data_IF_896004717325
#
_entry.id   IF_896004717325
#
_cell.length_a   1.000
_cell.length_b   1.000
_cell.length_c   1.000
_cell.angle_alpha   90.00
_cell.angle_beta   90.00
_cell.angle_gamma   90.00
#
_symmetry.space_group_name_H-M   'P 1'
#
loop_
_entity.id
_entity.type
_entity.pdbx_description
1 polymer ?
#
# COMPACT_ATOMS: atom_id res chain seq x y z
N UNK A 1 -34.79 -41.24 -28.60
CA UNK A 1 -34.46 -42.93 -28.58
C UNK A 1 -33.38 -42.67 -27.73
N UNK A 2 -33.28 -43.43 -26.91
CA UNK A 2 -32.48 -43.34 -25.79
C UNK A 2 -31.23 -44.81 -26.60
N UNK A 3 -29.68 -44.68 -25.91
CA UNK A 3 -28.73 -45.94 -25.59
C UNK A 3 -27.67 -45.16 -25.16
N UNK A 4 -27.52 -45.26 -23.60
CA UNK A 4 -27.06 -46.48 -22.59
C UNK A 4 -25.62 -46.61 -22.88
N UNK A 5 -24.52 -47.09 -22.02
CA UNK A 5 -24.24 -47.22 -20.70
C UNK A 5 -22.71 -47.67 -20.44
N UNK A 6 -22.28 -47.42 -19.49
CA UNK A 6 -21.55 -47.91 -18.30
C UNK A 6 -20.65 -48.72 -18.67
N UNK A 7 -19.49 -48.39 -17.70
CA UNK A 7 -18.36 -49.46 -17.51
C UNK A 7 -17.24 -48.83 -16.27
N UNK A 8 -17.08 -49.15 -15.27
CA UNK A 8 -16.56 -49.40 -14.01
C UNK A 8 -15.48 -50.62 -13.87
N UNK A 9 -14.13 -50.27 -13.06
CA UNK A 9 -13.47 -50.98 -12.19
C UNK A 9 -12.02 -50.36 -11.86
N UNK A 10 -12.08 -50.21 -10.34
CA UNK A 10 -11.72 -51.15 -9.64
C UNK A 10 -10.22 -52.13 -8.92
N UNK A 11 -9.98 -51.10 -8.10
CA UNK A 11 -9.00 -51.73 -7.19
C UNK A 11 -7.68 -52.44 -7.39
N UNK A 12 -6.53 -52.42 -6.34
CA UNK A 12 -5.23 -52.82 -6.42
C UNK A 12 -4.42 -52.23 -5.21
N UNK A 13 -4.61 -52.79 -4.03
CA UNK A 13 -4.09 -52.56 -2.68
C UNK A 13 -2.63 -53.03 -2.32
N UNK A 14 -1.53 -53.12 -1.73
CA UNK A 14 -0.55 -54.91 -1.12
C UNK A 14 0.38 -53.75 -0.58
N UNK A 15 0.33 -53.65 0.67
CA UNK A 15 0.62 -54.49 1.81
C UNK A 15 2.30 -55.27 1.97
N UNK A 16 3.09 -54.18 3.05
CA UNK A 16 4.38 -54.93 3.11
C UNK A 16 4.81 -56.38 4.15
N UNK A 17 5.97 -56.53 4.43
CA UNK A 17 6.88 -57.48 5.25
C UNK A 17 7.83 -57.48 5.73
N UNK A 18 8.37 -56.91 6.99
CA UNK A 18 9.51 -56.97 8.22
C UNK A 18 9.68 -58.31 8.56
N UNK A 19 10.71 -58.85 8.35
CA UNK A 19 11.73 -59.94 9.29
C UNK A 19 12.77 -59.25 9.57
N UNK A 20 13.57 -59.97 11.31
CA UNK A 20 14.56 -59.82 11.61
C UNK A 20 15.54 -61.31 11.50
N UNK A 21 16.67 -61.17 11.73
CA UNK A 21 17.35 -61.85 12.00
C UNK A 21 19.13 -61.55 12.26
N UNK A 22 19.69 -61.60 12.97
CA UNK A 22 21.15 -61.68 13.30
C UNK A 22 22.43 -62.35 12.84
N UNK A 23 23.74 -61.68 13.54
CA UNK A 23 24.86 -62.56 14.11
C UNK A 23 26.29 -62.13 13.15
N UNK A 24 27.09 -61.22 13.84
CA UNK A 24 28.34 -61.70 14.04
C UNK A 24 29.59 -61.36 12.46
N UNK A 25 30.66 -60.52 12.74
CA UNK A 25 31.73 -60.63 13.71
C UNK A 25 32.95 -59.71 12.81
N UNK A 26 33.29 -58.78 13.93
CA UNK A 26 34.66 -58.50 13.77
C UNK A 26 35.44 -57.02 12.59
N UNK A 27 36.23 -56.37 12.26
CA UNK A 27 36.43 -56.29 13.36
C UNK A 27 37.78 -54.86 12.46
N UNK A 28 37.53 -53.47 12.56
CA UNK A 28 38.89 -52.79 12.87
C UNK A 28 38.61 -50.94 13.21
N UNK A 29 38.76 -50.69 14.02
CA UNK A 29 38.47 -49.34 14.89
C UNK A 29 39.18 -48.00 14.02
N UNK A 30 38.48 -46.88 13.78
CA UNK A 30 38.31 -45.71 14.35
C UNK A 30 37.94 -44.77 14.80
N UNK A 31 38.16 -44.52 16.63
CA UNK A 31 37.86 -43.30 17.23
C UNK A 31 36.70 -42.64 17.08
N UNK A 32 35.64 -43.21 17.84
CA UNK A 32 34.50 -42.06 18.72
C UNK A 32 35.19 -40.78 19.43
N UNK A 33 34.32 -39.69 19.40
CA UNK A 33 34.13 -38.87 20.82
C UNK A 33 32.66 -38.82 20.58
N UNK A 34 31.98 -39.02 21.40
CA UNK A 34 30.62 -39.12 21.90
C UNK A 34 30.34 -38.10 21.87
N UNK A 35 28.88 -37.98 20.95
CA UNK A 35 27.83 -36.46 21.08
C UNK A 35 26.50 -37.76 21.37
N UNK A 36 25.83 -37.31 23.05
CA UNK A 36 25.07 -37.79 23.10
C UNK A 36 23.52 -37.50 22.46
N UNK A 37 22.81 -38.46 22.15
CA UNK A 37 21.40 -37.81 21.96
C UNK A 37 20.97 -37.36 23.05
N UNK A 38 20.74 -35.88 22.86
CA UNK A 38 19.64 -35.45 23.29
C UNK A 38 18.46 -35.60 22.16
N UNK A 39 17.50 -36.40 22.43
CA UNK A 39 16.45 -36.07 21.81
C UNK A 39 15.20 -34.87 22.55
N UNK A 40 15.86 -33.66 21.62
CA UNK A 40 15.45 -32.45 21.71
C UNK A 40 13.95 -32.52 20.65
N UNK A 41 12.41 -32.93 21.41
CA UNK A 41 11.19 -32.19 20.92
C UNK A 41 10.98 -31.77 19.53
N UNK A 42 10.99 -32.27 18.33
CA UNK A 42 10.41 -31.45 17.33
C UNK A 42 8.79 -30.54 18.14
N UNK A 43 9.35 -29.62 18.62
CA UNK A 43 8.55 -28.55 18.81
C UNK A 43 8.02 -27.99 17.58
N UNK A 44 6.62 -28.19 16.72
CA UNK A 44 6.23 -27.33 15.88
C UNK A 44 6.80 -26.13 15.45
N UNK A 45 7.70 -25.29 14.56
CA UNK A 45 7.93 -24.30 15.20
C UNK A 45 7.69 -23.14 13.86
N UNK A 46 7.06 -22.55 14.31
CA UNK A 46 6.28 -21.63 13.40
C UNK A 46 7.70 -21.28 12.62
N UNK A 47 7.15 -20.61 11.05
CA UNK A 47 8.50 -20.20 10.62
C UNK A 47 8.16 -19.06 10.74
N UNK A 48 8.91 -18.58 10.61
CA UNK A 48 9.72 -16.97 11.10
C UNK A 48 10.36 -16.13 10.11
N UNK A 49 9.92 -16.03 9.13
CA UNK A 49 10.32 -14.99 8.41
C UNK A 49 11.44 -13.58 9.04
N UNK A 50 12.21 -13.43 8.12
CA UNK A 50 13.16 -11.80 9.09
C UNK A 50 13.64 -10.91 7.70
N UNK A 51 14.22 -11.74 6.85
CA UNK A 51 14.86 -11.27 5.56
C UNK A 51 13.19 -11.10 4.24
N UNK A 52 14.56 -10.36 3.19
CA UNK A 52 13.41 -10.01 2.16
C UNK A 52 12.96 -11.21 1.47
N UNK A 53 13.70 -12.41 1.50
CA UNK A 53 13.33 -13.70 0.85
C UNK A 53 12.47 -14.53 1.64
N UNK A 54 12.69 -14.33 2.48
CA UNK A 54 11.48 -15.27 3.41
C UNK A 54 10.59 -14.66 3.23
N UNK A 55 10.17 -13.85 3.48
CA UNK A 55 8.54 -12.74 3.87
C UNK A 55 8.24 -12.91 2.57
N UNK A 56 9.07 -12.67 1.63
CA UNK A 56 7.82 -12.30 0.47
C UNK A 56 7.56 -14.43 -0.25
N UNK A 57 8.18 -15.35 0.12
CA UNK A 57 8.00 -16.65 0.41
C UNK A 57 6.73 -16.77 1.18
N UNK A 58 6.78 -16.24 2.38
CA UNK A 58 5.48 -16.29 3.91
C UNK A 58 4.32 -15.59 3.50
N UNK A 59 4.30 -14.63 2.64
CA UNK A 59 2.96 -13.79 2.04
C UNK A 59 2.62 -13.98 0.74
N UNK A 60 3.71 -15.14 -0.47
CA UNK A 60 3.27 -15.86 -1.68
C UNK A 60 3.10 -13.71 -2.77
N UNK A 61 4.19 -13.52 -2.26
CA UNK A 61 4.25 -11.73 -3.00
C UNK A 61 5.10 -12.18 -4.11
N UNK A 62 4.15 -11.99 -5.59
CA UNK A 62 4.40 -12.10 -6.53
C UNK A 62 5.32 -10.81 -6.65
N UNK A 63 6.24 -10.66 -7.34
CA UNK A 63 7.60 -9.72 -8.65
C UNK A 63 6.38 -8.32 -8.80
N UNK A 64 6.64 -7.19 -8.72
CA UNK A 64 5.98 -6.29 -8.95
C UNK A 64 4.32 -6.17 -8.29
N UNK A 65 4.28 -6.71 -7.03
CA UNK A 65 2.95 -6.58 -6.46
C UNK A 65 3.47 -5.89 -4.70
N UNK A 66 2.60 -5.37 -4.39
CA UNK A 66 2.70 -4.84 -2.83
C UNK A 66 1.24 -5.25 -2.15
N UNK A 67 1.68 -5.34 -0.55
CA UNK A 67 0.33 -5.51 0.00
C UNK A 67 0.15 -4.79 1.23
N UNK A 68 -0.93 -4.81 1.54
CA UNK A 68 -1.41 -4.24 2.65
C UNK A 68 -2.49 -5.09 3.57
N UNK A 69 -2.19 -4.74 4.89
CA UNK A 69 -2.58 -5.84 5.71
C UNK A 69 -3.44 -4.47 6.94
N UNK A 70 -4.20 -4.46 7.24
CA UNK A 70 -4.79 -4.29 8.39
C UNK A 70 -4.71 -5.38 9.96
N UNK A 71 -4.16 -4.57 10.39
CA UNK A 71 -3.45 -5.47 11.91
C UNK A 71 -4.03 -4.85 13.19
N UNK A 72 -4.45 -5.63 14.34
CA UNK A 72 -4.57 -5.35 15.65
C UNK A 72 -3.68 -5.96 16.69
N UNK A 73 -3.17 -5.46 17.86
CA UNK A 73 -2.24 -5.40 18.80
C UNK A 73 -1.21 -4.52 19.42
N UNK A 74 -0.14 -4.49 20.08
CA UNK A 74 0.29 -3.39 20.98
C UNK A 74 1.90 -2.74 20.40
N UNK A 75 1.53 -1.22 21.00
CA UNK A 75 3.07 -1.03 21.06
C UNK A 75 2.96 -0.77 22.35
N UNK A 76 4.78 -1.04 23.18
CA UNK A 76 4.85 -1.27 24.16
C UNK A 76 3.04 -1.94 24.98
N UNK A 77 2.99 -1.02 26.07
CA UNK A 77 1.49 -1.71 26.02
C UNK A 77 0.27 -1.22 26.27
N UNK A 78 0.26 -0.39 24.70
CA UNK A 78 -1.21 0.23 24.93
C UNK A 78 -1.78 -0.34 23.27
N UNK A 79 -3.18 -0.88 23.08
CA UNK A 79 -3.68 -1.39 22.28
C UNK A 79 -3.54 -0.53 20.51
N UNK A 80 -3.72 -1.16 19.86
CA UNK A 80 -3.48 0.17 18.81
C UNK A 80 -4.54 -1.05 17.47
N UNK A 81 -4.59 -0.32 16.50
CA UNK A 81 -4.72 -0.40 14.88
C UNK A 81 -3.32 -0.34 13.96
N UNK A 82 -3.05 -1.37 13.29
CA UNK A 82 -2.07 -0.97 12.93
C UNK A 82 -2.30 -1.25 11.09
N UNK A 83 -1.53 -0.06 10.23
CA UNK A 83 -1.74 -0.58 8.62
C UNK A 83 -0.66 -0.61 7.94
N UNK A 84 -0.11 -1.77 7.65
CA UNK A 84 0.90 -2.44 7.19
C UNK A 84 1.46 -2.23 6.03
N UNK A 85 2.18 -1.78 4.89
CA UNK A 85 2.22 -1.39 3.60
C UNK A 85 3.77 -2.18 3.10
N UNK A 86 3.87 -3.06 2.61
CA UNK A 86 5.27 -4.03 2.34
C UNK A 86 5.22 -3.93 0.54
N UNK A 87 6.20 -3.49 0.16
CA UNK A 87 6.82 -2.75 -0.98
C UNK A 87 8.30 -3.35 -1.72
N UNK A 88 8.60 -4.05 -2.40
CA UNK A 88 9.88 -3.50 -3.42
C UNK A 88 10.74 -2.24 -3.29
N UNK A 89 12.08 -1.95 -2.65
CA UNK A 89 12.73 -0.78 -2.47
C UNK A 89 13.38 -0.54 -3.96
N UNK A 90 12.79 -0.66 -5.12
CA UNK A 90 13.04 0.38 -6.40
C UNK A 90 13.41 1.86 -5.55
N UNK A 91 14.83 2.07 -5.77
CA UNK A 91 15.47 3.42 -5.58
C UNK A 91 14.44 4.69 -6.43
N UNK A 92 13.40 4.84 -7.08
CA UNK A 92 12.74 5.34 -7.64
C UNK A 92 11.05 4.96 -7.37
N UNK A 93 10.29 4.30 -6.63
CA UNK A 93 9.14 3.98 -6.20
C UNK A 93 8.42 5.08 -5.21
N UNK A 94 9.40 5.69 -4.54
CA UNK A 94 9.24 6.62 -3.07
C UNK A 94 9.45 8.16 -3.26
N UNK A 95 10.49 8.17 -3.88
CA UNK A 95 10.71 9.73 -4.21
C UNK A 95 9.83 10.42 -5.37
N UNK A 96 8.57 11.24 -4.38
CA UNK A 96 7.42 11.91 -5.08
C UNK A 96 7.69 12.70 -6.02
N UNK A 97 8.91 13.56 -5.76
CA UNK A 97 9.29 14.20 -6.86
C UNK A 97 10.20 13.62 -7.74
N UNK A 98 10.19 14.57 -9.37
CA UNK A 98 10.20 13.54 -10.24
C UNK A 98 11.66 12.89 -10.35
N UNK A 99 11.32 11.40 -10.50
CA UNK A 99 12.19 10.25 -10.65
C UNK A 99 13.37 10.54 -11.80
N UNK A 100 13.02 11.63 -12.74
CA UNK A 100 13.59 12.15 -13.49
C UNK A 100 14.64 13.37 -13.37
N UNK A 101 13.88 14.51 -12.10
CA UNK A 101 14.82 15.82 -11.99
C UNK A 101 16.03 14.72 -11.02
N UNK A 102 16.36 14.01 -10.46
CA UNK A 102 17.62 13.57 -9.58
C UNK A 102 18.74 12.78 -11.00
N UNK A 103 18.38 12.90 -12.49
CA UNK A 103 19.62 11.98 -13.06
C UNK A 103 20.15 13.13 -13.49
N UNK A 104 21.56 12.97 -12.61
CA UNK A 104 22.31 13.88 -13.44
C UNK A 104 23.07 13.18 -14.90
N UNK A 105 22.57 14.25 -15.70
CA UNK A 105 23.72 13.83 -17.60
C UNK A 105 25.16 13.53 -17.20
N UNK A 106 25.42 12.58 -17.11
CA UNK A 106 26.75 11.89 -17.78
C UNK A 106 26.40 12.12 -19.33
N UNK A 107 26.99 12.92 -19.88
CA UNK A 107 26.93 12.58 -21.32
C UNK A 107 28.09 12.09 -22.06
N UNK A 108 28.92 11.31 -20.98
CA UNK A 108 29.92 10.10 -21.87
C UNK A 108 29.34 8.88 -21.91
N UNK A 109 28.33 8.46 -20.79
CA UNK A 109 27.85 7.44 -20.49
C UNK A 109 26.22 7.67 -21.39
N UNK A 110 26.33 7.49 -22.30
CA UNK A 110 24.46 7.40 -23.32
C UNK A 110 23.69 6.20 -23.05
N UNK A 111 24.23 5.28 -21.92
CA UNK A 111 22.91 4.36 -21.28
C UNK A 111 22.60 4.12 -19.66
N UNK A 112 21.69 4.87 -19.60
CA UNK A 112 20.78 4.43 -18.43
C UNK A 112 20.53 2.71 -18.79
N UNK A 113 21.53 2.32 -18.40
CA UNK A 113 21.56 0.68 -17.95
C UNK A 113 20.08 0.76 -17.30
N UNK A 114 19.06 0.36 -17.66
CA UNK A 114 18.28 -0.61 -16.91
C UNK A 114 18.47 -1.71 -16.51
N UNK A 115 19.05 -1.87 -15.17
CA UNK A 115 19.70 -3.23 -15.49
C UNK A 115 18.74 -3.97 -14.79
N UNK A 116 17.99 -4.75 -16.06
CA UNK A 116 16.95 -6.09 -15.05
C UNK A 116 17.32 -6.69 -14.04
N UNK A 117 17.12 -5.91 -13.07
CA UNK A 117 17.52 -6.74 -11.78
C UNK A 117 16.13 -6.81 -11.80
N UNK A 118 16.24 -8.63 -11.04
CA UNK A 118 15.01 -9.59 -10.93
C UNK A 118 14.28 -8.96 -9.74
N UNK A 119 13.22 -9.00 -9.54
CA UNK A 119 12.52 -7.80 -8.15
C UNK A 119 13.09 -8.98 -6.94
N UNK A 120 13.59 -10.43 -6.89
CA UNK A 120 13.60 -11.28 -5.27
C UNK A 120 15.06 -10.68 -5.47
N UNK A 121 15.82 -9.28 -5.93
CA UNK A 121 16.90 -8.57 -5.45
C UNK A 121 16.85 -7.41 -5.20
N UNK A 122 15.43 -6.75 -5.25
CA UNK A 122 15.19 -5.60 -4.27
C UNK A 122 14.71 -5.71 -3.07
N UNK A 123 15.68 -5.23 -2.13
CA UNK A 123 15.41 -5.49 -0.66
C UNK A 123 13.75 -5.14 -0.55
N UNK A 124 12.65 -5.75 0.20
CA UNK A 124 11.51 -5.26 0.74
C UNK A 124 11.56 -4.00 2.08
N UNK A 125 10.65 -3.11 1.87
CA UNK A 125 10.24 -1.74 2.54
C UNK A 125 9.27 -2.66 3.52
N UNK A 126 8.98 -2.12 4.42
CA UNK A 126 7.49 -1.98 5.30
C UNK A 126 7.31 -0.47 5.73
N UNK A 127 6.56 -0.32 5.83
CA UNK A 127 5.84 0.58 6.80
C UNK A 127 4.82 -0.05 7.96
N UNK A 128 4.84 0.66 9.01
CA UNK A 128 3.27 0.47 9.49
C UNK A 128 2.84 1.67 10.40
N UNK A 129 1.61 2.27 10.00
CA UNK A 129 1.06 3.64 10.41
C UNK A 129 -0.11 2.89 11.48
N UNK A 130 -0.08 3.87 12.68
CA UNK A 130 -1.15 3.96 13.39
C UNK A 130 -1.82 4.73 13.34
N UNK A 131 -2.99 4.24 12.17
CA UNK A 131 -3.84 5.42 11.83
C UNK A 131 -4.98 6.21 12.95
N UNK A 132 -4.86 5.70 14.04
CA UNK A 132 -5.69 6.14 15.22
C UNK A 132 -4.99 6.75 15.96
N UNK A 133 -3.32 7.18 15.54
CA UNK A 133 -2.51 7.90 16.77
C UNK A 133 -1.61 9.64 15.70
N UNK A 134 -2.74 10.35 16.05
CA UNK A 134 -2.00 11.56 15.27
C UNK A 134 -0.87 12.18 16.00
N UNK A 135 0.44 11.99 15.13
CA UNK A 135 1.62 12.57 16.06
C UNK A 135 2.07 14.57 15.41
N UNK A 136 1.75 15.21 16.36
CA UNK A 136 1.67 16.59 15.77
C UNK A 136 3.53 16.88 15.24
N UNK A 137 4.12 16.14 16.19
CA UNK A 137 5.76 16.80 15.82
C UNK A 137 6.28 16.08 14.50
N UNK A 138 5.50 15.08 13.76
CA UNK A 138 5.67 14.36 12.40
C UNK A 138 4.56 15.03 11.00
N UNK A 139 3.71 15.98 11.91
CA UNK A 139 2.33 16.41 11.00
C UNK A 139 1.78 14.97 10.20
N UNK A 140 1.25 14.26 10.98
CA UNK A 140 1.09 12.50 10.37
C UNK A 140 0.99 11.89 11.62
N UNK A 141 -0.09 11.16 10.81
CA UNK A 141 -0.34 9.86 11.90
C UNK A 141 1.07 8.91 12.36
N UNK A 142 1.23 9.01 13.66
CA UNK A 142 2.17 8.00 13.85
C UNK A 142 2.78 6.81 13.19
N UNK A 143 4.22 6.56 12.89
CA UNK A 143 4.23 5.65 12.19
C UNK A 143 6.05 4.95 12.47
N UNK A 144 6.49 3.70 11.32
CA UNK A 144 7.83 3.64 11.66
C UNK A 144 7.80 3.28 9.50
N UNK A 145 8.90 3.22 9.51
CA UNK A 145 9.34 2.75 8.13
C UNK A 145 10.93 1.58 8.43
N UNK A 146 10.74 0.24 7.30
CA UNK A 146 11.89 -0.23 8.22
C UNK A 146 12.16 -1.31 6.71
N UNK A 147 13.81 -1.33 6.73
CA UNK A 147 14.04 -2.63 5.43
C UNK A 147 14.22 -3.58 6.22
N UNK A 148 13.45 -4.96 5.59
CA UNK A 148 13.60 -5.81 6.55
C UNK A 148 15.06 -6.34 6.65
N UNK A 149 15.97 -6.42 5.46
CA UNK A 149 17.43 -6.96 5.39
C UNK A 149 18.08 -6.25 6.94
N UNK A 150 17.42 -5.22 7.89
CA UNK A 150 17.53 -4.85 8.66
C UNK A 150 17.80 -6.33 10.37
N UNK A 151 16.46 -6.68 9.77
CA UNK A 151 16.47 -8.38 10.60
C UNK A 151 15.92 -7.74 11.87
N UNK A 152 15.02 -6.32 11.89
CA UNK A 152 14.88 -5.95 13.57
C UNK A 152 12.81 -5.95 13.54
N UNK A 153 12.59 -6.99 12.81
CA UNK A 153 10.94 -7.46 12.44
C UNK A 153 10.67 -8.45 11.88
N UNK A 154 10.07 -9.73 12.73
CA UNK A 154 9.47 -11.28 12.43
C UNK A 154 8.41 -11.15 11.65
N UNK A 155 7.75 -12.02 10.87
CA UNK A 155 7.08 -12.47 10.30
C UNK A 155 6.77 -13.73 10.27
N UNK A 156 5.08 -14.38 10.71
CA UNK A 156 5.08 -15.83 11.17
C UNK A 156 3.54 -15.65 10.52
N UNK A 157 2.90 -16.92 10.30
CA UNK A 157 1.57 -16.81 10.11
C UNK A 157 1.45 -17.78 11.03
N UNK A 158 -0.18 -17.42 12.13
CA UNK A 158 -0.56 -18.57 13.09
C UNK A 158 -1.60 -19.71 12.60
N UNK A 159 -1.62 -20.51 13.25
CA UNK A 159 -2.74 -21.75 12.83
C UNK A 159 -4.02 -21.58 11.81
N UNK A 160 -4.28 -20.69 11.66
CA UNK A 160 -5.44 -20.29 10.73
C UNK A 160 -4.95 -19.56 9.38
N UNK A 161 -3.35 -19.16 9.81
CA UNK A 161 -2.85 -18.28 8.32
C UNK A 161 -2.86 -17.23 8.28
N UNK A 162 -2.80 -16.24 9.25
CA UNK A 162 -3.65 -15.05 9.41
C UNK A 162 -1.59 -14.77 10.00
N UNK A 163 -1.51 -13.54 9.19
CA UNK A 163 -0.48 -12.79 9.82
C UNK A 163 0.29 -12.18 11.14
N UNK A 164 1.26 -12.46 11.49
CA UNK A 164 1.52 -12.06 12.52
C UNK A 164 2.96 -11.00 12.42
N UNK A 165 3.27 -9.52 12.98
CA UNK A 165 4.16 -9.35 13.01
C UNK A 165 4.77 -8.69 14.13
N UNK A 166 6.24 -8.59 14.21
CA UNK A 166 6.68 -7.88 15.82
C UNK A 166 8.04 -7.90 15.37
N UNK A 167 7.77 -7.13 16.06
CA UNK A 167 9.57 -6.08 16.30
C UNK A 167 9.67 -5.04 17.40
N UNK A 168 10.59 -4.47 17.54
CA UNK A 168 10.72 -2.13 17.54
C UNK A 168 10.64 -1.92 17.04
N UNK A 169 9.86 -0.67 17.48
CA UNK A 169 9.12 0.67 16.90
C UNK A 169 10.11 1.42 16.86
N UNK A 170 10.81 1.31 15.42
CA UNK A 170 12.37 2.13 15.41
C UNK A 170 12.64 2.05 13.83
N UNK A 171 12.40 3.13 13.21
CA UNK A 171 12.89 3.57 12.02
C UNK A 171 14.09 3.26 11.57
N UNK A 172 14.66 2.18 10.68
CA UNK A 172 15.61 2.58 10.04
C UNK A 172 15.68 3.29 8.72
N UNK A 173 17.01 4.22 8.70
CA UNK A 173 16.86 4.76 7.55
C UNK A 173 17.98 3.98 6.81
N UNK A 174 17.62 3.22 5.46
CA UNK A 174 18.01 2.38 4.76
C UNK A 174 18.62 2.64 3.36
N UNK A 175 18.62 4.36 3.20
CA UNK A 175 18.42 5.41 2.38
C UNK A 175 19.55 6.11 2.36
N UNK A 176 20.13 6.42 4.02
CA UNK A 176 21.10 7.35 4.61
C UNK A 176 20.45 8.65 3.68
N UNK A 177 19.87 8.93 3.55
CA UNK A 177 19.55 10.29 2.87
C UNK A 177 18.77 11.12 4.05
N UNK A 178 19.64 12.58 4.62
CA UNK A 178 19.99 13.30 5.34
C UNK A 178 18.61 14.46 5.92
N UNK A 179 17.57 13.82 4.83
CA UNK A 179 16.57 14.74 5.46
C UNK A 179 15.78 13.88 6.11
N UNK A 180 15.95 12.53 6.75
CA UNK A 180 15.15 11.95 7.69
C UNK A 180 15.08 12.40 9.00
N UNK A 181 14.24 13.31 9.33
CA UNK A 181 14.46 13.55 10.49
C UNK A 181 14.63 12.51 11.54
N UNK A 182 15.52 12.78 12.66
CA UNK A 182 15.52 12.14 13.54
C UNK A 182 13.63 11.51 14.26
N UNK A 183 13.21 10.15 13.74
CA UNK A 183 12.12 9.27 14.32
C UNK A 183 11.37 10.01 15.24
N UNK A 184 10.67 11.21 15.24
CA UNK A 184 9.99 11.80 16.67
C UNK A 184 8.76 11.40 16.37
N UNK A 185 8.92 9.96 17.02
CA UNK A 185 7.88 8.58 17.24
C UNK A 185 7.46 8.62 18.49
N UNK A 186 6.31 8.78 19.35
CA UNK A 186 5.96 8.55 20.57
C UNK A 186 6.35 7.49 21.09
N UNK A 187 6.22 6.23 19.79
CA UNK A 187 6.91 4.64 20.38
C UNK A 187 8.19 4.30 20.34
N UNK A 188 9.08 5.39 20.25
CA UNK A 188 10.42 5.11 19.26
C UNK A 188 11.00 4.00 20.68
N UNK A 189 11.72 2.72 20.08
CA UNK A 189 12.21 1.94 21.00
C UNK A 189 11.20 1.05 21.64
N UNK A 190 9.75 1.15 21.80
CA UNK A 190 9.11 0.18 22.28
C UNK A 190 8.78 -0.84 21.20
N UNK A 191 8.79 -2.38 21.79
CA UNK A 191 8.08 -3.27 21.23
C UNK A 191 7.11 -3.11 20.77
N UNK A 192 6.48 -4.37 19.68
CA UNK A 192 5.08 -4.36 18.77
C UNK A 192 5.20 -5.48 18.56
N UNK A 193 3.79 -5.81 18.72
CA UNK A 193 3.60 -7.21 18.37
C UNK A 193 1.63 -7.06 17.82
N UNK A 194 1.96 -7.61 16.86
CA UNK A 194 0.61 -7.10 15.55
C UNK A 194 0.53 -9.09 15.22
N UNK A 195 -1.33 -8.95 15.32
CA UNK A 195 -2.27 -9.87 13.82
C UNK A 195 -2.33 -9.35 13.31
N UNK A 196 -3.47 -9.75 11.74
CA UNK A 196 -3.73 -9.53 10.85
C UNK A 196 -5.53 -9.74 11.87
N UNK A 197 -5.86 -8.65 11.62
CA UNK A 197 -7.49 -8.12 11.86
C UNK A 197 -8.38 -8.93 11.01
N UNK A 198 -8.32 -10.22 11.93
CA UNK A 198 -9.38 -11.29 11.23
C UNK A 198 -10.79 -10.72 11.27
N UNK A 199 -11.08 -9.60 12.29
CA UNK A 199 -12.90 -9.30 12.60
C UNK A 199 -13.13 -8.61 11.05
N UNK A 200 -12.69 -7.99 10.44
CA UNK A 200 -13.11 -7.54 9.35
C UNK A 200 -13.23 -7.96 7.95
N UNK A 201 -14.22 -7.93 7.21
CA UNK A 201 -14.41 -8.66 6.02
C UNK A 201 -13.28 -8.43 4.77
N UNK A 202 -12.65 -7.31 4.75
CA UNK A 202 -11.62 -6.87 3.74
C UNK A 202 -10.45 -6.47 5.15
N UNK A 203 -9.75 -7.32 4.87
CA UNK A 203 -8.24 -6.88 5.58
C UNK A 203 -6.99 -7.34 4.72
N UNK A 204 -7.00 -7.77 3.82
CA UNK A 204 -5.94 -7.77 3.03
C UNK A 204 -6.22 -7.17 1.79
N UNK A 205 -5.26 -6.22 0.99
CA UNK A 205 -5.30 -5.25 -0.21
C UNK A 205 -4.01 -5.83 -0.89
N UNK A 206 -3.99 -6.43 -2.39
CA UNK A 206 -2.64 -6.50 -2.92
C UNK A 206 -3.22 -5.48 -3.87
N UNK A 207 -1.65 -5.08 -4.67
CA UNK A 207 -1.52 -3.87 -5.49
C UNK A 207 -0.92 -4.54 -6.40
N UNK A 208 -1.38 -4.83 -7.63
CA UNK A 208 -0.38 -5.02 -8.75
C UNK A 208 0.22 -3.78 -9.56
N UNK A 209 1.34 -3.59 -9.70
CA UNK A 209 2.15 -2.55 -10.59
C UNK A 209 2.45 -3.22 -11.77
N UNK A 210 2.12 -2.07 -12.80
CA UNK A 210 2.59 -2.43 -14.41
C UNK A 210 3.79 -0.66 -14.37
N UNK A 211 4.84 -1.29 -15.17
CA UNK A 211 5.39 -0.19 -15.48
C UNK A 211 5.94 -0.01 -16.72
N UNK A 212 6.48 0.83 -17.73
CA UNK A 212 7.24 0.48 -18.47
C UNK A 212 7.99 2.35 -19.28
N UNK A 213 9.12 1.88 -19.01
CA UNK A 213 10.38 3.06 -19.49
C UNK A 213 10.88 2.79 -20.85
N UNK A 214 11.05 3.92 -21.14
CA UNK A 214 11.79 3.56 -22.68
C UNK A 214 13.04 5.43 -22.86
N UNK A 215 13.88 5.42 -23.81
CA UNK A 215 14.28 6.28 -23.80
C UNK A 215 14.49 7.08 -25.82
N UNK A 216 14.25 7.75 -25.83
CA UNK A 216 14.10 8.12 -27.43
C UNK A 216 15.52 9.07 -27.74
N UNK A 217 16.39 8.73 -28.66
CA UNK A 217 17.57 9.25 -29.17
C UNK A 217 16.62 10.34 -30.26
N UNK A 218 16.79 11.69 -30.11
CA UNK A 218 16.70 13.15 -30.61
C UNK A 218 17.37 12.92 -32.01
N UNK A 219 17.12 14.03 -33.26
CA UNK A 219 18.32 14.15 -34.26
C UNK A 219 19.13 14.59 -33.55
N UNK A 220 19.18 16.07 -32.75
CA UNK A 220 20.53 16.75 -32.72
C UNK A 220 21.60 15.45 -31.61
N UNK A 221 21.04 14.11 -31.30
CA UNK A 221 21.74 13.37 -30.32
C UNK A 221 21.50 13.65 -28.94
N UNK A 222 20.53 14.56 -28.70
CA UNK A 222 19.59 14.44 -27.09
C UNK A 222 19.34 13.29 -27.01
N UNK A 223 19.07 12.56 -25.67
CA UNK A 223 18.44 11.40 -25.49
C UNK A 223 17.22 12.03 -24.44
N UNK A 224 15.92 11.86 -24.54
CA UNK A 224 14.85 11.64 -23.79
C UNK A 224 14.18 10.26 -23.27
N UNK A 225 13.82 10.72 -21.66
CA UNK A 225 13.48 9.56 -20.80
C UNK A 225 11.91 9.48 -21.13
N UNK A 226 11.45 8.31 -20.72
CA UNK A 226 9.91 7.75 -20.32
C UNK A 226 9.81 7.15 -19.67
N UNK A 227 9.08 7.32 -19.01
CA UNK A 227 8.50 6.50 -17.83
C UNK A 227 6.95 6.30 -17.44
N UNK A 228 6.36 5.71 -17.52
CA UNK A 228 4.94 5.37 -17.39
C UNK A 228 4.94 4.04 -16.25
N UNK A 229 4.01 4.78 -15.29
CA UNK A 229 4.02 3.71 -14.29
C UNK A 229 2.02 3.71 -13.37
N UNK A 230 1.43 2.61 -13.26
CA UNK A 230 0.30 2.03 -13.30
C UNK A 230 0.52 1.03 -11.64
N UNK A 231 -0.56 1.64 -10.35
CA UNK A 231 -0.40 0.60 -9.32
C UNK A 231 -2.03 0.67 -8.97
N UNK A 232 -2.71 -0.33 -9.18
CA UNK A 232 -3.67 -0.44 -9.09
C UNK A 232 -4.24 -1.98 -8.15
N UNK A 233 -5.23 -1.99 -7.32
CA UNK A 233 -5.31 -2.84 -5.86
C UNK A 233 -6.12 -3.61 -6.76
N UNK A 234 -6.29 -5.08 -6.23
CA UNK A 234 -6.92 -6.48 -6.42
C UNK A 234 -7.42 -7.11 -5.41
N UNK A 235 -8.45 -7.41 -4.99
CA UNK A 235 -9.03 -8.20 -3.84
C UNK A 235 -8.79 -9.46 -3.97
N UNK A 236 -8.60 -10.17 -3.68
CA UNK A 236 -8.20 -11.58 -3.81
C UNK A 236 -9.51 -12.55 -2.56
N UNK A 237 -10.57 -13.43 -3.24
CA UNK A 237 -11.06 -13.93 -2.38
C UNK A 237 -10.37 -15.00 -1.15
N UNK A 238 -8.95 -15.83 -1.80
CA UNK A 238 -8.51 -16.39 -1.11
C UNK A 238 -8.07 -15.73 0.05
N UNK A 239 -7.59 -14.84 0.09
CA UNK A 239 -7.17 -13.61 1.24
C UNK A 239 -8.12 -12.84 2.52
N UNK A 240 -9.14 -12.83 1.63
CA UNK A 240 -10.35 -12.13 2.33
C UNK A 240 -11.72 -13.27 2.30
N UNK A 241 -11.53 -14.72 2.74
CA UNK A 241 -12.69 -15.40 3.09
C UNK A 241 -14.13 -14.69 3.21
N UNK A 242 -13.99 -13.61 4.20
CA UNK A 242 -15.18 -13.25 5.03
C UNK A 242 -15.83 -12.53 3.50
N UNK A 243 -15.52 -11.98 2.91
CA UNK A 243 -15.82 -11.09 2.06
C UNK A 243 -17.13 -11.90 0.76
N UNK A 244 -17.81 -11.73 0.65
CA UNK A 244 -18.54 -12.81 -0.67
C UNK A 244 -17.85 -12.65 -1.83
N UNK A 245 -18.05 -13.50 -2.49
CA UNK A 245 -17.18 -13.58 -3.89
C UNK A 245 -17.65 -12.69 -5.01
N UNK A 246 -19.22 -12.61 -4.46
CA UNK A 246 -20.48 -11.84 -5.80
C UNK A 246 -19.48 -9.97 -5.45
N UNK A 247 -19.34 -9.85 -4.51
CA UNK A 247 -18.90 -8.32 -3.60
C UNK A 247 -17.38 -7.94 -4.37
N UNK A 248 -16.52 -9.59 -4.21
CA UNK A 248 -14.86 -9.09 -4.25
C UNK A 248 -14.56 -8.67 -6.04
N UNK A 249 -16.04 -9.59 -7.23
CA UNK A 249 -15.71 -9.89 -8.13
C UNK A 249 -16.16 -7.89 -8.90
N UNK A 250 -17.22 -7.70 -8.08
CA UNK A 250 -17.77 -6.30 -8.04
C UNK A 250 -16.99 -5.35 -7.75
N UNK A 251 -16.22 -5.51 -6.89
CA UNK A 251 -15.08 -4.74 -6.40
C UNK A 251 -13.95 -4.46 -7.50
N UNK A 252 -13.83 -5.85 -8.03
CA UNK A 252 -12.61 -6.13 -8.71
C UNK A 252 -12.63 -5.76 -10.19
N UNK A 253 -14.23 -5.55 -10.61
CA UNK A 253 -14.76 -5.44 -11.93
C UNK A 253 -14.21 -3.16 -11.57
N UNK A 254 -14.42 -2.81 -10.95
CA UNK A 254 -13.79 -0.97 -10.61
C UNK A 254 -12.78 -1.25 -10.38
N UNK A 255 -11.87 -1.82 -9.54
CA UNK A 255 -10.46 -1.57 -8.75
C UNK A 255 -9.41 -2.09 -9.86
N UNK A 256 -9.60 -3.31 -10.36
CA UNK A 256 -8.88 -4.23 -10.80
C UNK A 256 -9.02 -4.00 -12.57
N UNK A 257 -9.95 -3.75 -13.25
CA UNK A 257 -10.37 -3.89 -14.54
C UNK A 257 -11.05 -4.93 -15.13
N UNK A 258 -11.67 -5.92 -14.25
CA UNK A 258 -11.96 -7.16 -14.17
C UNK A 258 -11.21 -8.06 -14.17
N UNK A 259 -9.74 -8.21 -13.85
CA UNK A 259 -8.78 -9.21 -14.03
C UNK A 259 -9.11 -9.82 -12.58
N UNK A 260 -8.71 -11.37 -12.70
CA UNK A 260 -9.25 -12.15 -12.16
C UNK A 260 -8.01 -12.83 -10.83
N UNK A 261 -6.67 -12.13 -11.10
CA UNK A 261 -5.41 -12.80 -10.18
C UNK A 261 -4.73 -11.11 -10.63
N UNK A 262 -3.21 -11.56 -10.16
CA UNK A 262 -2.49 -10.22 -10.04
C UNK A 262 -1.74 -10.14 -11.11
N UNK A 263 -1.53 -11.58 -11.95
CA UNK A 263 -0.77 -11.90 -12.86
C UNK A 263 -1.45 -10.84 -14.32
N UNK A 264 -2.48 -11.08 -14.40
CA UNK A 264 -3.72 -10.55 -15.35
C UNK A 264 -3.54 -9.18 -15.17
N UNK A 265 -4.02 -8.93 -13.77
CA UNK A 265 -3.84 -6.91 -13.59
C UNK A 265 -2.86 -6.74 -14.36
N UNK A 266 -1.66 -6.79 -13.80
CA UNK A 266 -0.34 -6.78 -14.18
C UNK A 266 0.11 -6.75 -16.12
N UNK A 267 -0.52 -7.24 -16.63
CA UNK A 267 -0.36 -7.22 -17.70
C UNK A 267 -1.15 -6.54 -18.35
N UNK A 268 -2.18 -5.71 -17.90
CA UNK A 268 -3.24 -4.68 -18.20
C UNK A 268 -2.34 -3.57 -17.98
N UNK A 269 -1.98 -3.74 -16.83
CA UNK A 269 -1.13 -2.15 -16.13
C UNK A 269 -0.06 -1.68 -17.40
N UNK A 270 0.59 -3.04 -17.59
CA UNK A 270 1.59 -2.86 -18.38
C UNK A 270 1.31 -2.50 -19.85
N UNK A 271 0.31 -2.85 -20.16
CA UNK A 271 -0.34 -2.37 -21.04
C UNK A 271 -0.67 -1.27 -21.67
N UNK A 272 -1.07 -0.85 -20.55
CA UNK A 272 -1.45 1.03 -20.34
C UNK A 272 -0.14 1.36 -20.40
N UNK A 273 0.60 1.64 -19.62
CA UNK A 273 1.67 2.23 -19.52
C UNK A 273 2.69 2.07 -20.84
N UNK A 274 2.44 0.98 -21.91
CA UNK A 274 2.85 0.88 -22.96
C UNK A 274 1.98 1.59 -24.20
N UNK A 275 0.48 1.82 -23.78
CA UNK A 275 -0.04 2.96 -24.93
C UNK A 275 0.60 4.41 -24.46
N UNK A 276 0.74 4.59 -23.00
CA UNK A 276 1.55 5.87 -22.88
C UNK A 276 2.11 6.46 -23.23
N UNK A 277 3.36 5.37 -23.61
CA UNK A 277 4.74 5.45 -24.19
C UNK A 277 4.07 5.79 -25.73
N UNK A 278 3.45 5.13 -26.30
CA UNK A 278 3.17 5.15 -28.08
C UNK A 278 2.08 6.19 -28.40
N UNK A 279 1.61 7.16 -27.53
CA UNK A 279 0.98 8.70 -27.37
C UNK A 279 2.04 9.45 -27.55
N UNK A 280 2.83 9.15 -26.57
CA UNK A 280 4.00 10.49 -26.44
C UNK A 280 4.69 10.22 -27.70
N UNK A 281 5.24 9.13 -27.81
CA UNK A 281 6.18 8.79 -29.06
C UNK A 281 6.11 9.43 -30.18
N UNK A 282 4.65 10.15 -30.34
CA UNK A 282 3.71 10.56 -31.85
C UNK A 282 3.68 11.80 -31.74
N UNK A 283 4.00 12.67 -30.26
CA UNK A 283 4.43 14.53 -30.03
C UNK A 283 5.57 14.79 -30.98
N UNK A 284 4.61 15.79 -31.35
CA UNK A 284 5.91 16.49 -32.34
C UNK A 284 7.18 16.44 -31.72
N UNK A 285 7.19 17.44 -30.63
CA UNK A 285 7.93 17.68 -29.72
C UNK A 285 8.40 16.72 -28.43
N UNK A 286 9.64 16.39 -27.79
CA UNK A 286 9.53 15.14 -26.85
C UNK A 286 10.24 15.79 -25.89
N UNK A 287 10.15 15.67 -24.77
CA UNK A 287 10.60 15.76 -23.48
C UNK A 287 10.55 14.63 -22.70
N UNK A 288 11.75 15.25 -21.47
CA UNK A 288 11.32 14.00 -20.73
C UNK A 288 9.95 13.90 -20.52
N UNK A 289 9.45 12.64 -20.17
CA UNK A 289 8.73 12.66 -19.41
C UNK A 289 7.89 11.49 -18.40
N UNK A 290 7.32 12.03 -17.68
CA UNK A 290 6.86 10.94 -16.55
C UNK A 290 5.60 10.89 -15.80
N UNK A 291 5.04 9.59 -15.80
CA UNK A 291 3.19 9.86 -15.97
C UNK A 291 3.51 8.36 -14.58
N UNK A 292 2.48 8.90 -13.63
CA UNK A 292 2.17 7.75 -12.44
C UNK A 292 0.88 7.62 -12.28
N UNK A 293 -0.06 6.60 -11.56
CA UNK A 293 -1.47 7.03 -11.65
C UNK A 293 -1.32 5.38 -10.55
N UNK A 294 -1.36 5.80 -9.24
CA UNK A 294 -0.96 4.93 -7.91
C UNK A 294 -2.26 4.71 -6.94
N UNK A 295 -2.83 3.93 -6.63
CA UNK A 295 -3.67 3.44 -5.59
C UNK A 295 -2.95 3.16 -4.43
N UNK A 296 -2.88 3.17 -2.99
CA UNK A 296 -3.00 3.05 -1.93
C UNK A 296 -4.23 3.16 -0.72
N UNK A 297 -4.35 2.19 0.11
CA UNK A 297 -4.94 2.36 0.74
C UNK A 297 -5.40 3.45 1.94
N UNK A 298 -6.48 4.20 2.03
CA UNK A 298 -6.50 5.05 3.21
C UNK A 298 -7.12 4.97 4.01
N UNK A 299 -8.52 4.07 3.90
CA UNK A 299 -9.11 3.55 5.66
C UNK A 299 -10.00 2.17 4.95
N UNK A 300 -10.11 1.09 5.89
CA UNK A 300 -10.76 0.36 5.97
C UNK A 300 -11.38 0.05 7.04
N UNK A 301 -12.96 -0.71 7.27
CA UNK A 301 -13.25 -1.03 8.26
C UNK A 301 -14.66 -1.94 7.62
N UNK A 302 -15.00 -2.30 8.59
CA UNK A 302 -16.90 -3.11 8.51
C UNK A 302 -17.22 -3.11 7.29
N UNK A 303 -17.66 -1.58 6.66
CA UNK A 303 -18.12 -1.30 6.13
C UNK A 303 -18.02 -0.99 4.58
N UNK A 304 -16.64 0.23 4.53
CA UNK A 304 -16.14 0.48 3.41
C UNK A 304 -14.99 0.39 3.45
N UNK A 305 -14.18 0.09 2.10
CA UNK A 305 -12.79 0.70 1.84
C UNK A 305 -12.50 1.72 1.34
N UNK A 306 -11.56 2.59 1.73
CA UNK A 306 -11.39 4.00 1.26
C UNK A 306 -9.82 4.35 0.27
N UNK A 307 -9.85 4.46 -0.37
CA UNK A 307 -8.66 4.35 -1.44
C UNK A 307 -8.12 5.77 -1.97
N UNK A 308 -6.52 5.93 -1.57
CA UNK A 308 -5.83 7.04 -2.18
C UNK A 308 -5.55 6.74 -3.36
N UNK A 309 -6.08 7.84 -4.29
CA UNK A 309 -5.37 7.95 -5.87
C UNK A 309 -4.72 9.08 -6.47
N UNK A 310 -3.64 8.49 -6.41
CA UNK A 310 -2.44 9.60 -6.72
C UNK A 310 -2.23 9.59 -8.05
N UNK A 311 -2.58 10.78 -8.87
CA UNK A 311 -1.88 11.03 -10.15
C UNK A 311 -1.14 11.95 -10.30
N UNK A 312 0.25 12.03 -11.52
CA UNK A 312 1.08 12.50 -11.58
C UNK A 312 1.60 12.60 -13.24
N UNK A 313 2.03 13.72 -13.73
CA UNK A 313 2.03 14.17 -15.69
C UNK A 313 3.11 15.00 -15.30
N UNK A 314 4.30 14.64 -15.94
CA UNK A 314 5.60 15.38 -16.45
C UNK A 314 5.57 15.34 -18.20
N UNK A 315 5.81 16.33 -18.55
CA UNK A 315 6.04 16.34 -20.07
C UNK A 315 7.04 17.26 -20.47
N UNK A 316 8.19 17.94 -19.77
CA UNK A 316 9.09 18.73 -20.19
C UNK A 316 8.45 19.82 -19.02
N UNK A 317 9.55 20.92 -19.03
CA UNK A 317 9.37 22.06 -18.14
C UNK A 317 9.73 22.22 -16.34
N UNK A 318 9.57 23.33 -15.45
CA UNK A 318 10.04 22.90 -14.36
C UNK A 318 9.60 22.28 -13.56
N UNK A 319 8.63 21.57 -13.46
CA UNK A 319 8.22 20.63 -12.72
C UNK A 319 7.11 19.92 -12.89
N UNK A 320 6.76 18.87 -12.78
CA UNK A 320 5.41 18.28 -12.84
C UNK A 320 3.95 18.36 -12.14
N UNK A 321 3.42 18.08 -12.59
CA UNK A 321 1.65 17.93 -11.97
C UNK A 321 0.99 17.16 -11.34
N UNK A 322 0.68 17.34 -10.26
CA UNK A 322 -0.23 16.08 -9.25
C UNK A 322 -1.56 16.62 -8.84
N UNK A 323 -2.32 15.54 -8.11
CA UNK A 323 -3.35 15.70 -7.29
C UNK A 323 -3.69 13.95 -6.76
N UNK A 324 -4.16 14.18 -5.96
CA UNK A 324 -4.66 13.05 -4.77
C UNK A 324 -6.32 12.75 -4.60
N UNK A 325 -6.64 12.16 -5.19
CA UNK A 325 -8.25 11.82 -5.14
C UNK A 325 -8.59 10.50 -3.91
N UNK A 326 -9.54 10.77 -3.67
CA UNK A 326 -10.47 9.55 -2.47
C UNK A 326 -11.50 8.80 -3.66
N UNK A 327 -11.23 7.36 -3.44
CA UNK A 327 -12.24 6.55 -4.13
C UNK A 327 -12.61 5.57 -3.26
N UNK A 328 -14.05 5.46 -2.41
CA UNK A 328 -14.81 4.33 -1.88
C UNK A 328 -15.43 3.64 -2.19
N UNK A 329 -15.33 2.75 -1.74
CA UNK A 329 -16.46 1.54 -2.28
C UNK A 329 -17.32 0.79 -1.35
N UNK A 330 -18.58 0.33 -0.72
CA UNK A 330 -19.20 -0.74 -0.10
C UNK A 330 -18.78 -2.06 0.07
N UNK A 331 -18.61 -2.31 1.54
CA UNK A 331 -17.84 -3.90 1.06
C UNK A 331 -19.10 -4.94 1.60
N UNK A 332 -20.57 -4.05 1.55
CA UNK A 332 -22.01 -4.70 1.87
C UNK A 332 -22.43 -5.19 0.57
N UNK A 333 -22.05 -4.49 -0.33
CA UNK A 333 -22.90 -4.44 -2.10
C UNK A 333 -21.91 -4.08 -2.95
N UNK A 334 -20.63 -4.12 -3.19
CA UNK A 334 -19.85 -3.68 -3.78
C UNK A 334 -19.56 -2.31 -4.53
N UNK A 335 -20.54 -1.39 -4.11
CA UNK A 335 -20.81 -0.49 -5.51
C UNK A 335 -19.72 0.89 -4.85
N UNK A 336 -19.41 1.64 -5.74
CA UNK A 336 -18.72 3.21 -5.28
C UNK A 336 -19.24 4.07 -4.85
N UNK A 337 -18.91 4.48 -3.26
CA UNK A 337 -19.44 5.48 -2.75
C UNK A 337 -19.49 6.91 -3.55
N UNK A 338 -19.72 7.92 -3.17
CA UNK A 338 -19.65 9.51 -3.60
C UNK A 338 -18.70 9.74 -2.60
N UNK A 339 -17.97 10.49 -4.06
CA UNK A 339 -16.51 11.32 -3.52
C UNK A 339 -17.05 12.81 -3.33
N UNK A 340 -18.33 13.38 -3.46
CA UNK A 340 -18.45 14.27 -3.92
C UNK A 340 -19.35 14.87 -2.17
N UNK A 341 -18.60 16.27 -1.71
CA UNK A 341 -18.53 16.68 -0.35
C UNK A 341 -20.63 16.65 0.24
N UNK A 342 -21.21 17.24 -0.91
CA UNK A 342 -22.58 17.29 -1.03
C UNK A 342 -23.66 15.98 -0.49
N UNK A 343 -22.76 14.69 -1.12
CA UNK A 343 -23.44 14.08 -0.47
C UNK A 343 -23.00 13.03 0.22
N UNK A 344 -21.89 13.67 1.41
CA UNK A 344 -21.34 13.68 2.67
C UNK A 344 -21.99 14.34 3.84
N UNK A 345 -22.26 16.06 3.48
CA UNK A 345 -23.05 16.59 4.09
C UNK A 345 -24.31 17.67 3.64
N UNK A 346 -24.75 18.19 4.38
CA UNK A 346 -25.91 18.60 4.20
C UNK A 346 -25.37 20.11 3.70
N UNK A 347 -25.22 20.56 2.42
CA UNK A 347 -24.40 22.27 2.18
C UNK A 347 -25.72 23.23 2.08
N UNK A 348 -26.60 23.30 2.52
CA UNK A 348 -27.52 24.54 2.76
C UNK A 348 -26.88 25.75 2.31
N UNK A 349 -27.21 27.10 1.77
CA UNK A 349 -26.01 28.38 2.25
C UNK A 349 -25.65 28.46 3.99
N UNK A 350 -26.65 28.00 4.82
CA UNK A 350 -25.76 28.01 6.15
C UNK A 350 -24.83 27.43 7.07
N UNK A 351 -24.83 25.90 6.39
CA UNK A 351 -24.39 24.74 6.83
C UNK A 351 -23.09 25.14 6.18
N UNK A 352 -23.17 25.09 4.98
CA UNK A 352 -21.98 25.90 4.21
C UNK A 352 -20.89 26.82 4.22
N UNK A 353 -21.56 28.05 4.60
CA UNK A 353 -20.90 29.10 5.35
C UNK A 353 -20.30 29.30 7.06
N UNK A 354 -21.02 27.97 7.42
CA UNK A 354 -20.75 27.67 8.68
C UNK A 354 -19.43 26.52 8.90
N UNK A 355 -19.26 26.02 7.54
CA UNK A 355 -18.58 25.02 7.19
C UNK A 355 -17.09 25.64 7.03
N UNK A 356 -17.11 26.81 6.00
CA UNK A 356 -16.07 27.54 5.41
C UNK A 356 -15.53 28.37 6.85
N UNK A 357 -16.23 28.72 7.11
CA UNK A 357 -15.57 29.49 8.77
C UNK A 357 -14.94 28.56 9.47
N UNK A 358 -15.38 27.31 9.84
CA UNK A 358 -14.73 26.24 10.71
C UNK A 358 -13.58 26.12 9.70
N UNK A 359 -13.22 25.80 8.69
CA UNK A 359 -12.08 25.31 7.93
C UNK A 359 -11.11 26.43 8.04
N UNK A 360 -11.87 27.72 8.14
CA UNK A 360 -11.20 28.77 7.95
C UNK A 360 -10.20 29.41 9.35
N UNK A 361 -10.75 29.35 10.30
CA UNK A 361 -10.42 29.22 11.65
C UNK A 361 -9.31 28.12 11.74
N UNK A 362 -9.16 26.97 11.33
CA UNK A 362 -8.33 25.99 10.96
C UNK A 362 -7.03 26.22 10.09
N UNK A 363 -7.14 27.23 8.95
CA UNK A 363 -6.22 27.35 8.64
C UNK A 363 -5.63 28.73 8.87
N UNK A 364 -6.23 29.50 9.58
CA UNK A 364 -5.54 30.79 10.55
C UNK A 364 -4.58 30.38 11.45
N UNK A 365 -4.41 28.96 11.84
CA UNK A 365 -2.82 28.89 12.55
C UNK A 365 -1.54 28.63 12.17
N UNK A 366 -0.86 29.00 13.14
CA UNK A 366 0.38 29.47 12.55
C UNK A 366 1.18 28.26 11.33
N UNK A 367 0.54 27.31 11.56
CA UNK A 367 1.44 26.26 10.77
C UNK A 367 1.04 25.77 9.52
N UNK A 368 -0.18 26.60 8.89
CA UNK A 368 -1.23 26.76 7.60
C UNK A 368 -0.85 28.05 7.69
N UNK A 369 -1.04 29.09 8.27
CA UNK A 369 -1.32 30.68 7.33
C UNK A 369 -0.17 30.88 6.80
N UNK A 370 1.14 30.34 7.54
CA UNK A 370 2.34 30.83 6.79
C UNK A 370 2.73 30.74 5.04
N UNK A 371 1.55 29.42 4.95
CA UNK A 371 2.10 28.53 3.28
C UNK A 371 0.78 29.45 2.27
N UNK A 372 -0.01 29.95 2.60
CA UNK A 372 -1.20 29.93 1.95
C UNK A 372 -0.70 31.51 0.76
N UNK A 373 -1.13 31.80 0.11
CA UNK A 373 -1.90 32.87 -0.56
C UNK A 373 -2.26 34.00 0.33
N UNK A 374 -1.97 35.03 0.02
CA UNK A 374 -2.40 36.24 1.17
C UNK A 374 -4.02 36.67 1.00
N UNK A 375 -4.19 36.23 0.13
CA UNK A 375 -6.04 36.49 -0.65
C UNK A 375 -6.69 35.46 -0.43
N UNK A 376 -6.09 34.16 0.15
CA UNK A 376 -6.86 32.64 0.68
C UNK A 376 -7.79 33.13 1.36
N UNK A 377 -7.67 33.64 2.54
CA UNK A 377 -8.18 33.33 3.85
C UNK A 377 -9.40 35.06 3.82
N UNK A 378 -10.72 35.04 4.46
CA UNK A 378 -11.32 33.81 4.45
C UNK A 378 -11.37 33.05 3.04
N UNK A 379 -11.90 31.62 3.50
CA UNK A 379 -11.94 30.64 2.33
C UNK A 379 -13.26 31.09 1.84
N UNK A 380 -13.77 31.35 0.74
CA UNK A 380 -14.62 31.21 -0.37
C UNK A 380 -15.65 30.02 -0.69
N UNK A 381 -14.84 29.22 -0.98
CA UNK A 381 -15.28 27.42 -1.54
C UNK A 381 -14.42 26.93 -0.99
N UNK A 382 -15.12 25.09 -0.31
CA UNK A 382 -15.23 23.93 -0.11
C UNK A 382 -13.90 23.33 -0.65
N UNK A 383 -12.93 22.67 -0.09
CA UNK A 383 -11.91 21.63 -1.21
C UNK A 383 -12.95 20.74 -1.65
N UNK A 384 -12.64 20.33 -3.20
CA UNK A 384 -13.36 19.23 -3.54
C UNK A 384 -12.78 18.18 -3.44
N UNK A 385 -12.15 17.59 -3.10
CA UNK A 385 -11.65 16.93 -1.82
C UNK A 385 -11.33 16.42 -0.74
N UNK A 386 -11.88 15.28 -0.56
CA UNK A 386 -12.06 14.58 1.32
C UNK A 386 -11.83 13.44 1.02
N UNK A 387 -11.18 12.91 2.32
CA UNK A 387 -10.65 11.50 2.68
C UNK A 387 -11.31 11.51 3.88
N UNK A 388 -12.58 10.12 4.05
CA UNK A 388 -12.44 9.29 5.22
C UNK A 388 -11.51 8.85 6.17
N UNK A 389 -11.36 9.24 7.18
CA UNK A 389 -10.23 8.42 8.06
C UNK A 389 -10.55 7.56 8.99
N UNK A 390 -9.54 6.92 9.62
CA UNK A 390 -9.90 6.30 11.22
C UNK A 390 -9.99 7.30 12.00
N UNK A 391 -10.00 9.12 12.31
CA UNK A 391 -10.13 9.88 13.35
C UNK A 391 -11.03 11.21 12.79
N UNK A 392 -11.31 11.32 11.41
CA UNK A 392 -12.47 12.48 11.02
C UNK A 392 -12.22 11.88 9.41
N UNK A 393 -12.08 13.31 8.79
CA UNK A 393 -12.37 14.08 7.28
C UNK A 393 -11.40 14.74 7.46
N UNK A 394 -9.98 14.27 6.40
CA UNK A 394 -8.89 15.07 6.06
C UNK A 394 -9.78 15.64 4.99
N UNK A 395 -9.23 17.16 4.71
CA UNK A 395 -9.75 17.90 3.73
C UNK A 395 -8.67 18.65 3.07
N UNK A 396 -8.79 18.11 1.84
CA UNK A 396 -7.25 18.48 1.12
C UNK A 396 -7.59 19.25 -0.28
N UNK A 397 -6.85 20.58 -0.21
CA UNK A 397 -6.47 21.41 -1.56
C UNK A 397 -5.51 20.75 -2.46
N UNK A 398 -5.90 21.37 -3.42
CA UNK A 398 -4.70 21.05 -4.31
C UNK A 398 -3.79 21.50 -4.80
N UNK A 399 -2.74 21.54 -5.07
CA UNK A 399 -1.56 22.26 -5.38
C UNK A 399 -2.30 23.27 -6.01
N UNK A 400 -1.79 25.09 -5.74
CA UNK A 400 -2.12 25.88 -5.98
C UNK A 400 -3.32 26.65 -5.97
N UNK A 401 -4.28 25.41 -5.47
CA UNK A 401 -5.55 25.87 -5.15
C UNK A 401 -5.62 27.09 -4.15
N UNK A 402 -4.69 26.98 -3.07
CA UNK A 402 -4.71 28.05 -2.06
C UNK A 402 -3.30 28.34 -1.42
N UNK A 403 -2.37 27.67 -1.94
CA UNK A 403 -0.77 27.71 -1.19
C UNK A 403 -0.04 27.64 -3.10
N UNK A 404 1.19 28.17 -3.01
CA UNK A 404 2.41 27.93 -3.73
C UNK A 404 2.58 26.25 -3.62
N UNK A 405 3.19 25.77 -5.24
CA UNK A 405 3.11 24.44 -5.41
C UNK A 405 4.43 23.78 -4.31
N UNK A 406 5.82 24.91 -3.28
CA UNK A 406 6.62 24.10 -2.93
C UNK A 406 5.89 23.66 -1.45
N UNK A 407 4.69 23.84 -1.12
CA UNK A 407 4.07 23.76 0.25
C UNK A 407 3.06 22.30 -0.40
N UNK A 408 3.04 21.51 -1.45
CA UNK A 408 2.36 20.50 -1.78
C UNK A 408 0.71 20.83 -1.88
N UNK A 409 -0.03 19.99 -1.43
CA UNK A 409 -1.30 20.04 -1.23
C UNK A 409 -1.24 20.67 0.22
N UNK A 410 -2.16 21.36 0.26
CA UNK A 410 -2.65 21.63 2.06
C UNK A 410 -3.67 20.28 2.52
N UNK A 411 -3.13 19.97 3.94
CA UNK A 411 -4.28 19.36 3.89
C UNK A 411 -4.28 18.94 5.76
N UNK A 412 -5.62 18.72 5.98
CA UNK A 412 -5.89 18.51 7.53
C UNK A 412 -7.18 17.86 8.29
N UNK A 413 -6.97 17.41 9.27
CA UNK A 413 -7.81 16.57 9.48
C UNK A 413 -9.14 17.13 10.82
N UNK A 414 -10.27 16.94 10.37
CA UNK A 414 -11.74 17.44 11.38
C UNK A 414 -12.29 16.29 12.00
N UNK A 415 -11.89 16.48 13.39
CA UNK A 415 -12.55 14.64 13.99
C UNK A 415 -14.12 14.86 13.59
N UNK A 416 -15.02 13.43 13.59
CA UNK A 416 -15.75 13.49 13.40
C UNK A 416 -16.83 14.25 13.85
N UNK A 417 -16.54 14.27 15.02
CA UNK A 417 -18.03 14.81 16.22
C UNK A 417 -18.14 16.52 16.05
N UNK A 418 -16.56 17.35 15.53
CA UNK A 418 -16.75 18.71 15.04
C UNK A 418 -17.57 18.63 13.61
N UNK A 419 -17.77 17.53 12.74
CA UNK A 419 -18.58 17.58 11.56
C UNK A 419 -19.82 16.87 12.02
N UNK A 420 -20.16 16.21 12.65
CA UNK A 420 -21.79 15.80 12.75
C UNK A 420 -23.04 16.35 12.77
N UNK A 421 -23.01 17.72 13.21
CA UNK A 421 -23.99 18.88 12.24
C UNK A 421 -24.38 18.98 11.05
N UNK A 422 -23.05 19.01 10.29
CA UNK A 422 -23.10 18.90 8.80
C UNK A 422 -23.90 17.58 8.09
N UNK A 423 -23.47 16.53 8.86
CA UNK A 423 -23.60 15.35 7.89
C UNK A 423 -25.03 15.69 6.95
N UNK A 424 -25.07 14.79 5.91
CA UNK A 424 -25.93 13.91 5.41
C UNK A 424 -26.47 12.94 5.96
N UNK A 425 -27.49 12.56 6.82
CA UNK A 425 -28.08 11.19 7.15
C UNK A 425 -28.53 9.94 6.16
N UNK A 426 -28.31 10.51 5.05
CA UNK A 426 -28.63 9.62 4.27
C UNK A 426 -27.12 9.43 3.32
N UNK A 427 -26.52 9.72 3.62
CA UNK A 427 -24.96 9.57 3.68
C UNK A 427 -24.41 8.38 3.54
N UNK A 428 -23.55 7.21 2.83
CA UNK A 428 -22.97 6.00 3.07
C UNK A 428 -22.12 6.03 4.36
N UNK A 429 -21.41 7.04 4.74
CA UNK A 429 -20.43 7.91 5.53
C UNK A 429 -20.87 8.20 6.78
N UNK A 430 -22.30 8.06 6.88
CA UNK A 430 -23.06 8.76 8.08
C UNK A 430 -22.64 7.80 9.49
N UNK A 431 -22.62 6.56 9.63
CA UNK A 431 -22.46 5.79 10.53
C UNK A 431 -20.98 6.23 10.86
N UNK A 432 -19.85 6.53 10.36
CA UNK A 432 -18.75 7.14 10.73
C UNK A 432 -18.93 8.47 11.80
N UNK A 433 -20.15 9.36 12.25
CA UNK A 433 -20.43 10.27 12.65
C UNK A 433 -20.76 9.69 13.93
N UNK A 434 -21.20 8.88 13.81
CA UNK A 434 -22.02 7.94 14.93
C UNK A 434 -23.60 8.45 14.85
N UNK A 435 -23.75 8.38 13.84
CA UNK A 435 -25.19 8.71 13.02
C UNK A 435 -25.53 7.05 12.62
N UNK A 436 -26.33 6.17 13.00
CA UNK A 436 -27.00 4.89 13.00
C UNK A 436 -26.55 3.98 13.96
#
# INVERSE_FOLDING_TARGET
MRFSSLIYIVLGIYLGFCLIGCGDSKDSQKKQSTQEQTQESKAQGQDIARDSASVRELLGLQENSTAFYVLKGKVGDKEQVGYLSIWEDKKRDIDIESSIENIQNDPEKGRVVYLKQNSKDFPLMIAIALPNVWNEAMGDNEHFMSSLDAQKITFSKDEKGFLKVSGVWENDNPRGDRLFWHQKSYFKGEKFSFIQDDTLPLNEVTFAQGHYAHSIKKADKEVVLFESTYKKPIILPSYNPKLESHIVEKLNAQLADGAKDVSELQKQLQYLAKQDFKAYSQEKEQFNAEYAKMYSVEFIDSHIVSLQKFSYVYEGGAHGVHSTTMESYSLQNGERLSSKLEDLFLLDEKNKNTLLQMLTQKLETPEYKEKLFEQTLPLKELPQTFFATSQGIKFVWHIYEIAPYVYGEIEFHIPYNDLKSFVNPSSPYAYLFGLK
#
